data_IF_116684670062
#
_entry.id   IF_116684670062
#
_cell.length_a   1.000
_cell.length_b   1.000
_cell.length_c   1.000
_cell.angle_alpha   90.00
_cell.angle_beta   90.00
_cell.angle_gamma   90.00
#
_symmetry.space_group_name_H-M   'P 1'
#
loop_
_entity.id
_entity.type
_entity.pdbx_description
1 polymer ?
#
# COMPACT_ATOMS: atom_id res chain seq x y z
N UNK A 1 2.47 31.05 8.47
CA UNK A 1 2.77 30.80 7.16
C UNK A 1 4.21 30.76 6.75
N UNK A 2 5.07 31.59 7.09
CA UNK A 2 6.67 31.47 6.91
C UNK A 2 7.16 29.64 7.08
N UNK A 3 6.90 29.33 8.01
CA UNK A 3 7.34 27.62 8.13
C UNK A 3 6.70 26.75 7.49
N UNK A 4 5.19 26.85 6.68
CA UNK A 4 4.52 26.62 5.61
C UNK A 4 5.11 26.47 4.29
N UNK A 5 5.70 27.61 3.71
CA UNK A 5 7.32 28.10 2.25
C UNK A 5 8.31 27.48 2.96
N UNK A 6 8.80 27.51 3.83
CA UNK A 6 10.26 26.80 4.20
C UNK A 6 10.11 25.65 4.13
N UNK A 7 8.96 24.41 4.49
CA UNK A 7 9.01 23.03 4.36
C UNK A 7 8.36 22.60 2.80
N UNK A 8 7.31 23.02 1.94
CA UNK A 8 7.36 23.71 1.16
C UNK A 8 8.96 23.02 -0.32
N UNK A 9 9.62 24.26 0.44
CA UNK A 9 10.87 24.71 -0.55
C UNK A 9 11.62 23.73 -0.65
N UNK A 10 11.92 23.08 0.98
CA UNK A 10 12.81 21.98 1.33
C UNK A 10 12.37 20.68 0.49
N UNK A 11 11.01 20.44 0.36
CA UNK A 11 10.18 19.45 0.15
C UNK A 11 10.69 19.44 -1.73
N UNK A 12 10.39 20.51 -2.36
CA UNK A 12 10.84 20.68 -3.80
C UNK A 12 11.82 20.18 -4.26
N UNK A 13 12.99 21.20 -3.08
CA UNK A 13 14.99 20.79 -3.46
C UNK A 13 14.92 19.23 -3.22
N UNK A 14 14.44 18.34 -2.51
CA UNK A 14 14.69 17.24 -2.24
C UNK A 14 13.93 16.26 -3.09
N UNK A 15 12.89 17.18 -3.57
CA UNK A 15 12.23 16.27 -5.40
C UNK A 15 13.35 16.62 -6.53
N UNK A 16 13.72 17.48 -6.29
CA UNK A 16 14.82 18.00 -7.15
C UNK A 16 15.84 17.68 -7.33
N UNK A 17 16.49 17.15 -6.37
CA UNK A 17 17.73 16.47 -5.90
C UNK A 17 17.46 15.00 -6.28
N UNK A 18 16.49 14.01 -6.59
CA UNK A 18 15.91 12.76 -6.56
C UNK A 18 15.82 12.85 -7.97
N UNK A 19 15.47 13.49 -9.09
CA UNK A 19 15.16 13.06 -10.42
C UNK A 19 13.70 12.86 -10.89
N UNK A 20 13.80 12.55 -12.46
CA UNK A 20 12.39 11.96 -12.06
C UNK A 20 11.73 10.69 -11.66
N UNK A 21 12.89 9.95 -11.06
CA UNK A 21 12.26 8.80 -10.81
C UNK A 21 11.45 9.07 -9.02
N UNK A 22 11.95 10.30 -8.74
CA UNK A 22 11.44 10.73 -6.95
C UNK A 22 9.49 10.85 -7.52
N UNK A 23 9.18 11.38 -8.50
CA UNK A 23 7.70 11.85 -8.73
C UNK A 23 7.19 10.27 -8.66
N UNK A 24 8.16 9.43 -9.22
CA UNK A 24 7.65 7.99 -9.87
C UNK A 24 6.98 7.31 -8.34
N UNK A 25 8.28 7.07 -7.34
CA UNK A 25 8.15 6.93 -6.15
C UNK A 25 7.13 7.41 -5.17
N UNK A 26 7.01 9.14 -5.37
CA UNK A 26 6.08 9.44 -5.02
C UNK A 26 4.31 8.79 -5.22
N UNK A 27 4.18 8.93 -6.49
CA UNK A 27 3.18 8.42 -6.99
C UNK A 27 2.51 6.82 -6.20
N UNK A 28 3.35 5.71 -6.64
CA UNK A 28 3.45 3.98 -6.01
C UNK A 28 2.99 4.60 -4.41
N UNK A 29 3.68 5.82 -3.84
CA UNK A 29 3.49 5.72 -2.35
C UNK A 29 2.17 6.28 -2.09
N UNK A 30 1.54 7.47 -2.64
CA UNK A 30 0.40 8.26 -3.25
C UNK A 30 -0.89 7.22 -2.80
N UNK A 31 -0.41 6.14 -4.00
CA UNK A 31 -1.63 4.81 -4.46
C UNK A 31 -1.03 4.45 -3.29
N UNK A 32 -0.19 3.76 -2.81
CA UNK A 32 -0.32 2.65 -1.67
C UNK A 32 -1.38 3.11 -0.04
N UNK A 33 -0.98 4.42 -0.01
CA UNK A 33 -1.54 4.89 1.21
C UNK A 33 -3.33 5.14 0.76
N UNK A 34 -3.27 5.47 0.01
CA UNK A 34 -5.02 5.87 -0.69
C UNK A 34 -5.60 4.40 -0.27
N UNK A 35 -4.81 3.46 -1.30
CA UNK A 35 -5.37 2.10 -0.88
C UNK A 35 -5.70 1.70 0.56
N UNK A 36 -4.48 1.71 1.38
CA UNK A 36 -4.69 1.48 3.01
C UNK A 36 -5.40 2.48 3.63
N UNK A 37 -5.81 3.38 3.33
CA UNK A 37 -6.87 4.51 4.29
C UNK A 37 -8.12 3.70 3.46
N UNK A 38 -8.52 3.56 2.67
CA UNK A 38 -9.89 2.98 1.94
C UNK A 38 -10.18 1.82 2.39
N UNK A 39 -8.77 0.90 2.31
CA UNK A 39 -9.65 -0.21 3.05
C UNK A 39 -9.50 -0.28 4.65
N UNK A 40 -8.91 0.83 5.32
CA UNK A 40 -8.92 0.71 7.00
C UNK A 40 -10.43 1.06 7.42
N UNK A 41 -11.26 1.98 6.55
CA UNK A 41 -12.15 2.75 6.29
C UNK A 41 -13.53 1.64 6.16
N UNK A 42 -13.10 0.79 5.21
CA UNK A 42 -14.04 -0.60 5.02
C UNK A 42 -14.28 -0.82 6.22
N UNK A 43 -12.72 -2.20 6.64
CA UNK A 43 -13.07 -2.61 7.46
C UNK A 43 -13.35 -2.39 9.22
N UNK A 44 -13.54 -0.56 8.83
CA UNK A 44 -13.91 -0.33 10.48
C UNK A 44 -15.38 0.44 10.45
N UNK A 45 -15.66 0.76 9.09
CA UNK A 45 -16.80 0.97 9.22
C UNK A 45 -17.76 0.59 8.68
N UNK A 46 -17.65 -0.17 7.12
CA UNK A 46 -18.53 -0.77 5.85
C UNK A 46 -18.26 -2.47 6.72
N UNK A 47 -17.48 -3.10 6.54
CA UNK A 47 -18.09 -4.33 6.98
C UNK A 47 -18.39 -4.91 8.25
N UNK A 48 -18.63 -3.94 9.64
CA UNK A 48 -19.72 -3.86 10.50
C UNK A 48 -20.82 -4.11 10.24
N UNK A 49 -21.71 -2.98 9.16
CA UNK A 49 -22.94 -3.00 8.79
C UNK A 49 -22.98 -4.15 8.19
N UNK A 50 -22.19 -4.46 7.06
CA UNK A 50 -22.23 -6.01 6.44
C UNK A 50 -22.62 -6.93 6.86
N UNK A 51 -21.65 -7.49 8.27
CA UNK A 51 -21.68 -8.59 9.09
C UNK A 51 -23.45 -7.99 9.59
N UNK A 52 -23.88 -7.08 10.22
CA UNK A 52 -24.93 -7.21 11.02
C UNK A 52 -26.00 -7.59 10.10
N UNK A 53 -25.92 -7.02 8.55
CA UNK A 53 -26.78 -7.18 7.66
C UNK A 53 -27.04 -8.90 7.11
N UNK A 54 -25.85 -9.81 7.58
CA UNK A 54 -25.91 -11.10 7.00
C UNK A 54 -26.01 -11.95 8.46
N UNK A 55 -26.04 -11.50 9.81
CA UNK A 55 -26.62 -12.30 11.03
C UNK A 55 -27.90 -11.71 10.93
N UNK A 56 -28.71 -10.87 10.49
CA UNK A 56 -30.54 -10.62 10.33
C UNK A 56 -30.86 -10.60 9.99
N UNK A 57 -30.13 -11.37 8.61
CA UNK A 57 -30.34 -12.25 7.32
C UNK A 57 -30.27 -13.90 7.92
N UNK A 58 -29.70 -14.35 8.53
CA UNK A 58 -29.69 -15.71 9.00
C UNK A 58 -30.92 -15.90 9.89
N UNK A 59 -30.66 -15.44 10.93
CA UNK A 59 -31.75 -15.30 12.26
C UNK A 59 -33.46 -15.19 11.74
N UNK A 60 -33.37 -14.35 10.49
CA UNK A 60 -34.71 -14.24 10.20
C UNK A 60 -35.08 -15.91 9.00
N UNK A 61 -34.15 -16.00 8.99
CA UNK A 61 -34.50 -17.86 8.36
C UNK A 61 -35.66 -18.69 9.72
N UNK A 62 -36.82 -19.18 8.83
CA UNK A 62 -37.31 -20.46 9.40
C UNK A 62 -36.31 -21.77 9.65
N UNK A 63 -35.53 -21.74 8.52
CA UNK A 63 -34.62 -22.67 8.41
C UNK A 63 -33.22 -22.58 8.07
N UNK A 64 -32.72 -23.22 9.35
CA UNK A 64 -31.22 -22.93 9.78
C UNK A 64 -30.04 -24.05 9.10
N UNK A 65 -30.49 -25.18 9.33
CA UNK A 65 -29.95 -26.94 9.24
C UNK A 65 -30.23 -27.72 8.08
N UNK A 66 -31.09 -27.27 7.26
CA UNK A 66 -31.24 -27.80 6.41
C UNK A 66 -29.73 -28.04 5.12
N UNK A 67 -29.48 -28.70 4.45
CA UNK A 67 -28.32 -28.41 4.01
C UNK A 67 -28.42 -27.40 2.91
N UNK A 68 -29.63 -27.01 2.46
CA UNK A 68 -30.08 -25.65 1.48
C UNK A 68 -29.72 -24.82 2.07
N UNK A 69 -30.12 -24.57 3.47
CA UNK A 69 -29.35 -23.73 4.41
C UNK A 69 -28.17 -23.25 4.61
N UNK A 70 -27.38 -24.37 4.94
CA UNK A 70 -25.84 -24.21 5.05
C UNK A 70 -25.20 -24.11 3.47
N UNK A 71 -25.83 -24.29 2.54
CA UNK A 71 -25.13 -23.97 1.45
C UNK A 71 -25.40 -22.48 1.11
N UNK A 72 -26.18 -21.60 1.55
CA UNK A 72 -26.58 -20.08 1.47
C UNK A 72 -25.29 -19.43 2.64
N UNK A 73 -25.39 -20.48 3.87
CA UNK A 73 -24.41 -19.91 4.66
C UNK A 73 -23.29 -19.20 4.17
N UNK A 74 -22.67 -20.91 3.03
CA UNK A 74 -21.47 -20.90 2.69
C UNK A 74 -21.08 -19.95 1.47
N UNK A 75 -21.81 -19.79 1.38
CA UNK A 75 -22.13 -18.73 -0.33
C UNK A 75 -21.96 -17.06 0.08
N UNK A 76 -23.23 -16.98 1.19
CA UNK A 76 -22.35 -15.50 2.38
C UNK A 76 -21.53 -15.25 2.83
N UNK A 77 -20.58 -16.43 3.45
CA UNK A 77 -19.37 -16.63 3.84
C UNK A 77 -18.36 -16.15 2.94
N UNK A 78 -18.38 -16.71 1.87
CA UNK A 78 -17.38 -16.47 0.27
C UNK A 78 -17.41 -15.28 -0.03
N UNK A 79 -18.85 -14.76 -0.02
CA UNK A 79 -19.22 -13.26 -0.78
C UNK A 79 -18.67 -12.26 0.18
N UNK A 80 -18.62 -12.40 1.32
CA UNK A 80 -18.00 -11.82 2.43
C UNK A 80 -16.78 -11.54 2.51
N UNK A 81 -15.87 -12.79 2.16
CA UNK A 81 -14.78 -13.22 2.40
C UNK A 81 -14.11 -12.46 0.84
N UNK A 82 -14.53 -12.81 -0.17
CA UNK A 82 -14.20 -11.61 -1.53
C UNK A 82 -13.74 -10.47 -1.32
N UNK A 83 -15.07 -9.89 -0.50
CA UNK A 83 -14.87 -8.29 -0.04
C UNK A 83 -14.18 -8.11 0.88
N UNK A 84 -13.81 -9.03 1.93
CA UNK A 84 -13.06 -8.48 2.91
C UNK A 84 -11.34 -8.90 2.07
N UNK A 85 -11.00 -9.91 1.78
CA UNK A 85 -9.73 -9.76 0.54
C UNK A 85 -9.45 -8.72 -0.83
N UNK A 86 -10.55 -8.14 -1.37
CA UNK A 86 -10.80 -7.05 -1.93
C UNK A 86 -9.90 -5.73 -1.90
N UNK A 87 -8.68 -5.46 -2.81
CA UNK A 87 -7.68 -4.91 -2.92
C UNK A 87 -6.74 -5.09 -1.58
N UNK A 88 -6.73 -5.84 -0.94
CA UNK A 88 -5.60 -6.66 0.00
C UNK A 88 -4.06 -7.11 -0.85
N UNK A 89 -4.43 -7.48 -2.25
CA UNK A 89 -3.35 -8.22 -2.73
C UNK A 89 -2.83 -6.91 -3.53
N UNK A 90 -3.76 -6.09 -4.22
CA UNK A 90 -3.11 -4.61 -4.67
C UNK A 90 -2.33 -3.52 -3.57
N UNK A 91 -2.89 -3.58 -2.83
CA UNK A 91 -1.64 -2.58 -1.12
C UNK A 91 -0.16 -3.57 -1.51
N UNK A 92 -0.41 -5.07 -1.33
CA UNK A 92 1.05 -5.85 -0.93
C UNK A 92 1.71 -5.19 -2.11
N UNK A 93 1.27 -5.68 -3.58
CA UNK A 93 2.13 -5.36 -4.72
C UNK A 93 2.49 -4.41 -4.76
N UNK A 94 2.15 -3.09 -4.32
CA UNK A 94 2.20 -1.60 -4.07
C UNK A 94 3.39 -1.58 -3.20
N UNK A 95 3.14 -2.27 -2.25
CA UNK A 95 4.37 -2.37 -1.01
C UNK A 95 5.61 -2.82 -1.56
N UNK A 96 5.78 -4.19 -2.37
CA UNK A 96 6.62 -4.76 -3.14
C UNK A 96 7.26 -4.26 -4.35
N UNK A 97 6.47 -2.92 -5.16
CA UNK A 97 7.17 -2.45 -5.88
C UNK A 97 7.72 -0.98 -5.29
N UNK A 98 7.59 -0.42 -4.32
CA UNK A 98 8.29 1.05 -3.71
C UNK A 98 9.87 0.87 -3.44
N UNK A 99 10.41 -0.40 -3.65
CA UNK A 99 11.72 -0.56 -3.41
C UNK A 99 12.30 -0.85 -4.80
N UNK A 100 11.80 -1.32 -5.47
CA UNK A 100 11.97 -1.43 -7.26
C UNK A 100 12.03 -0.36 -7.58
N UNK A 101 11.64 0.71 -7.46
CA UNK A 101 11.44 1.87 -8.15
C UNK A 101 11.98 2.25 -7.21
N UNK A 102 12.77 2.19 -6.07
CA UNK A 102 13.57 2.84 -5.27
C UNK A 102 15.14 2.60 -6.44
N UNK A 103 15.04 1.41 -6.74
CA UNK A 103 16.03 0.53 -7.24
C UNK A 103 16.54 1.20 -8.82
N UNK A 104 15.45 1.29 -9.52
CA UNK A 104 15.28 1.97 -10.43
C UNK A 104 16.35 3.17 -10.58
N UNK A 105 15.72 4.40 -9.65
CA UNK A 105 16.55 5.26 -9.14
C UNK A 105 18.05 5.25 -9.46
N UNK A 106 18.55 4.57 -8.47
CA UNK A 106 20.00 3.97 -8.56
C UNK A 106 20.63 3.89 -9.52
N UNK A 107 20.02 2.39 -11.00
CA UNK A 107 20.56 2.49 -12.03
C UNK A 107 20.17 3.63 -13.18
N UNK A 108 19.39 4.79 -12.98
CA UNK A 108 19.39 6.07 -13.63
C UNK A 108 20.27 6.92 -13.33
N UNK A 109 20.20 7.12 -11.78
CA UNK A 109 21.63 8.12 -11.49
C UNK A 109 22.59 7.67 -11.51
N UNK A 110 23.41 6.61 -11.70
CA UNK A 110 24.39 6.28 -11.70
C UNK A 110 24.65 6.27 -13.43
N UNK A 111 23.86 5.69 -14.36
CA UNK A 111 23.76 6.20 -15.71
C UNK A 111 24.43 7.69 -16.07
N UNK A 112 23.63 8.87 -15.13
CA UNK A 112 24.16 10.06 -15.19
C UNK A 112 25.37 10.20 -14.66
N UNK A 113 25.88 9.32 -13.99
CA UNK A 113 27.33 9.49 -13.16
C UNK A 113 28.18 9.30 -14.45
N UNK A 114 27.98 8.59 -15.28
CA UNK A 114 28.65 7.71 -16.20
C UNK A 114 28.96 9.01 -17.52
N UNK A 115 27.77 9.37 -18.07
CA UNK A 115 27.58 10.45 -18.88
C UNK A 115 28.43 11.54 -18.63
N UNK A 116 28.43 11.90 -17.16
CA UNK A 116 28.79 12.76 -16.64
C UNK A 116 30.50 12.74 -17.09
N UNK A 117 30.83 11.52 -16.42
CA UNK A 117 32.52 11.45 -16.66
C UNK A 117 32.55 11.17 -18.52
N UNK A 118 31.89 10.63 -19.30
CA UNK A 118 31.85 10.65 -20.79
C UNK A 118 32.24 11.87 -21.18
N UNK A 119 31.33 12.87 -20.49
CA UNK A 119 31.65 14.18 -21.62
C UNK A 119 32.75 15.22 -20.59
N UNK A 120 32.81 15.07 -19.84
CA UNK A 120 33.57 16.16 -18.88
C UNK A 120 34.96 15.51 -18.26
N UNK A 121 35.21 14.04 -18.53
CA UNK A 121 35.81 13.68 -17.90
C UNK A 121 35.94 13.28 -15.86
N UNK A 122 37.01 13.03 -15.24
CA UNK A 122 37.01 12.98 -13.66
C UNK A 122 37.06 14.17 -13.51
N UNK A 123 37.24 15.12 -14.00
CA UNK A 123 37.59 16.69 -13.57
C UNK A 123 36.68 17.67 -12.40
N UNK A 124 35.26 17.30 -12.53
CA UNK A 124 34.65 17.79 -11.62
C UNK A 124 33.90 16.69 -11.00
N UNK A 125 34.42 16.95 -9.29
CA UNK A 125 33.78 15.68 -8.09
C UNK A 125 32.58 16.39 -7.56
N UNK A 126 32.12 17.64 -7.98
CA UNK A 126 30.61 18.31 -7.49
C UNK A 126 29.72 17.78 -8.31
N UNK A 127 29.81 17.34 -9.69
CA UNK A 127 28.43 17.04 -10.40
C UNK A 127 28.59 15.72 -10.38
N UNK A 128 29.86 14.85 -10.23
CA UNK A 128 29.77 13.18 -9.68
C UNK A 128 28.81 13.10 -8.71
N UNK A 129 29.06 13.61 -7.03
CA UNK A 129 28.47 13.83 -6.23
C UNK A 129 27.01 13.80 -6.14
N UNK A 130 26.91 14.93 -7.48
CA UNK A 130 25.57 15.33 -7.34
C UNK A 130 24.30 13.90 -8.13
N UNK A 131 25.14 13.24 -8.77
CA UNK A 131 24.36 11.93 -9.65
C UNK A 131 24.76 10.89 -8.70
N UNK A 132 25.83 10.50 -7.98
CA UNK A 132 25.15 9.67 -6.55
C UNK A 132 24.54 9.93 -6.05
N UNK A 133 23.89 11.37 -5.22
CA UNK A 133 22.83 12.11 -4.52
C UNK A 133 21.68 11.34 -5.46
N UNK A 134 21.49 11.23 -6.76
CA UNK A 134 20.04 11.23 -7.32
C UNK A 134 20.17 9.69 -7.25
N UNK A 135 21.44 9.00 -7.40
CA UNK A 135 21.24 6.99 -7.28
C UNK A 135 20.63 6.81 -6.64
N UNK A 136 20.82 7.87 -5.05
CA UNK A 136 20.65 7.04 -3.81
C UNK A 136 19.41 7.63 -2.92
N UNK A 137 19.24 8.94 -3.07
CA UNK A 137 18.02 9.89 -2.61
C UNK A 137 16.06 8.51 -3.01
N UNK A 138 16.18 8.02 -4.11
CA UNK A 138 14.82 7.33 -4.11
C UNK A 138 14.79 6.25 -3.85
N UNK A 139 16.24 5.35 -3.66
CA UNK A 139 16.07 4.18 -2.82
C UNK A 139 15.59 3.89 -1.41
N UNK A 140 16.32 5.13 -0.55
CA UNK A 140 16.13 5.50 0.43
C UNK A 140 14.68 5.72 0.94
N UNK A 141 14.20 6.43 0.44
CA UNK A 141 12.73 6.78 -0.14
C UNK A 141 11.45 5.56 0.00
N UNK A 142 11.90 4.73 -1.17
CA UNK A 142 11.79 3.39 -1.71
C UNK A 142 11.26 2.31 -0.02
N UNK A 143 13.08 2.57 -0.07
CA UNK A 143 12.77 1.37 1.47
C UNK A 143 12.12 2.12 2.49
N UNK A 144 12.40 3.57 3.18
CA UNK A 144 11.17 3.68 4.11
C UNK A 144 9.73 3.67 3.60
N UNK A 145 8.96 3.93 2.32
CA UNK A 145 7.68 3.39 1.65
C UNK A 145 7.55 1.93 2.07
N UNK A 146 8.40 1.12 1.78
CA UNK A 146 8.15 -0.51 1.96
C UNK A 146 7.97 -0.90 3.26
N UNK A 147 8.99 -0.37 4.05
CA UNK A 147 8.90 -0.79 5.57
C UNK A 147 7.59 -0.23 6.15
N UNK A 148 7.15 1.30 6.40
CA UNK A 148 5.81 1.32 6.64
C UNK A 148 4.52 0.66 5.84
N UNK A 149 4.63 0.66 4.76
CA UNK A 149 3.62 -0.05 4.10
C UNK A 149 3.27 -1.66 4.59
N UNK A 150 4.24 -1.89 4.53
CA UNK A 150 4.36 -3.97 4.90
C UNK A 150 4.20 -3.65 6.75
N UNK A 151 4.11 -2.74 7.60
CA UNK A 151 4.01 -2.78 8.84
C UNK A 151 2.31 -2.44 8.79
N UNK A 152 1.70 -1.43 7.77
CA UNK A 152 0.37 -1.35 7.47
C UNK A 152 -0.76 -2.14 7.10
N UNK A 153 0.47 -3.09 5.92
CA UNK A 153 -0.42 -3.88 5.40
C UNK A 153 -0.64 -5.34 6.61
N UNK A 154 0.67 -5.85 7.43
CA UNK A 154 0.20 -6.43 8.13
C UNK A 154 -0.70 -6.62 8.90
N UNK A 155 -1.02 -5.33 9.87
CA UNK A 155 -2.10 -5.01 10.52
C UNK A 155 -3.46 -5.01 9.80
N UNK A 156 -3.44 -4.86 8.48
CA UNK A 156 -4.80 -4.44 7.71
C UNK A 156 -5.13 -6.25 7.56
N UNK A 157 -4.37 -7.14 6.99
CA UNK A 157 -4.53 -8.48 6.96
C UNK A 157 -4.95 -9.50 7.93
N UNK A 158 -4.40 -8.90 9.34
CA UNK A 158 -4.61 -9.59 10.76
C UNK A 158 -6.05 -8.58 11.41
N UNK A 159 -6.41 -7.54 10.87
CA UNK A 159 -7.59 -7.29 10.83
C UNK A 159 -8.67 -8.14 10.03
N UNK A 160 -8.62 -8.24 9.04
CA UNK A 160 -8.97 -8.96 8.08
C UNK A 160 -9.47 -10.25 8.22
N UNK A 161 -8.54 -11.05 9.09
CA UNK A 161 -8.29 -12.71 9.39
C UNK A 161 -9.49 -12.94 10.84
N UNK A 162 -9.53 -11.49 11.45
CA UNK A 162 -10.26 -11.62 12.46
C UNK A 162 -11.46 -11.10 12.19
N UNK A 163 -11.40 -9.93 11.28
CA UNK A 163 -13.23 -10.02 10.68
C UNK A 163 -13.78 -10.89 10.09
N UNK A 164 -13.25 -11.88 9.32
CA UNK A 164 -13.71 -13.40 8.59
C UNK A 164 -14.21 -14.49 9.81
N UNK A 165 -13.11 -14.43 10.78
CA UNK A 165 -13.04 -15.56 11.98
C UNK A 165 -14.98 -14.91 12.55
N UNK A 166 -14.84 -13.87 13.17
CA UNK A 166 -15.78 -13.32 13.88
C UNK A 166 -17.17 -13.24 13.09
N UNK A 167 -16.90 -13.65 11.54
CA UNK A 167 -18.39 -13.42 10.84
C UNK A 167 -18.75 -14.84 10.95
N UNK A 168 -17.62 -15.84 10.32
CA UNK A 168 -18.19 -17.55 10.75
C UNK A 168 -18.71 -18.15 12.16
N UNK A 169 -17.97 -17.19 13.30
CA UNK A 169 -18.31 -18.03 14.86
C UNK A 169 -19.65 -16.98 14.98
N UNK A 170 -20.30 -16.06 13.85
CA UNK A 170 -21.69 -15.40 14.27
C UNK A 170 -22.65 -16.52 13.12
N UNK A 171 -22.44 -17.05 12.50
CA UNK A 171 -23.45 -18.08 12.03
C UNK A 171 -23.23 -19.39 12.34
N UNK A 172 -24.04 -20.09 13.17
CA UNK A 172 -24.27 -21.14 13.98
C UNK A 172 -23.60 -22.56 12.96
N UNK A 173 -23.43 -23.69 13.56
CA UNK A 173 -23.67 -24.73 12.91
C UNK A 173 -24.43 -25.59 13.95
N UNK A 174 -26.15 -25.99 13.76
CA UNK A 174 -27.09 -26.13 14.25
C UNK A 174 -27.76 -27.40 12.82
#
# INVERSE_FOLDING_TARGET
>A
MLYLMELWESIRDFIATGGDVLYVVMAVLFLMWVLMIERYWFLSGAFPKLRKSIIAKWDARKDTTSWYAHRIREAWISEANDKLNARILLIKTCVALCPLVGLLGTVTGMITVFEIMAVQGTGNPRLMASGISMATIPTMAGMVAALSGMFFATRLESKVRRAKQSLVDSLPHH
#
